data_IF_871484084755
#
_entry.id   IF_871484084755
#
_cell.length_a   1.000
_cell.length_b   1.000
_cell.length_c   1.000
_cell.angle_alpha   90.00
_cell.angle_beta   90.00
_cell.angle_gamma   90.00
#
_symmetry.space_group_name_H-M   'P 1'
#
loop_
_entity.id
_entity.type
_entity.pdbx_description
1 polymer ?
#
# COMPACT_ATOMS: atom_id res chain seq x y z
N UNK A 1 -9.62 -13.50 -44.37
CA UNK A 1 -10.36 -13.75 -43.16
C UNK A 1 -9.35 -13.69 -41.67
N UNK A 2 -9.68 -12.23 -40.71
CA UNK A 2 -8.90 -12.41 -40.06
C UNK A 2 -9.52 -13.39 -38.78
N UNK A 3 -7.90 -13.60 -38.42
CA UNK A 3 -7.96 -15.18 -37.46
C UNK A 3 -8.87 -14.82 -36.09
N UNK A 4 -9.95 -15.39 -36.07
CA UNK A 4 -10.93 -15.26 -35.00
C UNK A 4 -10.34 -15.41 -33.51
N UNK A 5 -8.94 -16.10 -33.78
CA UNK A 5 -8.42 -16.28 -32.04
C UNK A 5 -7.51 -15.64 -31.79
N UNK A 6 -6.67 -14.42 -32.48
CA UNK A 6 -5.98 -13.52 -32.43
C UNK A 6 -6.97 -12.30 -32.38
N UNK A 7 -7.92 -12.07 -32.85
CA UNK A 7 -8.95 -10.62 -32.03
C UNK A 7 -9.47 -11.03 -30.81
N UNK A 8 -9.77 -12.44 -30.67
CA UNK A 8 -10.21 -12.97 -29.26
C UNK A 8 -9.41 -12.99 -28.15
N UNK A 9 -7.98 -13.02 -28.45
CA UNK A 9 -7.02 -12.81 -27.83
C UNK A 9 -6.27 -11.58 -27.34
N UNK A 10 -6.43 -10.54 -28.44
CA UNK A 10 -6.41 -9.21 -27.96
C UNK A 10 -7.42 -8.72 -27.01
N UNK A 11 -9.17 -8.77 -27.50
CA UNK A 11 -9.94 -8.55 -26.53
C UNK A 11 -9.97 -9.05 -25.05
N UNK A 12 -9.55 -10.07 -24.90
CA UNK A 12 -9.16 -11.00 -23.56
C UNK A 12 -8.08 -10.39 -22.96
N UNK A 13 -6.86 -10.17 -23.91
CA UNK A 13 -5.66 -9.69 -23.00
C UNK A 13 -6.00 -8.08 -22.68
N UNK A 14 -6.96 -7.47 -23.61
CA UNK A 14 -6.95 -6.14 -23.06
C UNK A 14 -8.32 -5.70 -21.96
N UNK A 15 -9.27 -6.70 -21.62
CA UNK A 15 -10.30 -6.70 -20.41
C UNK A 15 -9.43 -6.87 -19.21
N UNK A 16 -8.63 -7.90 -19.36
CA UNK A 16 -7.63 -8.56 -18.38
C UNK A 16 -6.94 -7.50 -17.89
N UNK A 17 -5.85 -6.81 -18.81
CA UNK A 17 -5.55 -5.66 -18.59
C UNK A 17 -5.98 -4.80 -17.85
N UNK A 18 -7.27 -4.12 -18.25
CA UNK A 18 -7.90 -3.20 -17.62
C UNK A 18 -8.42 -3.28 -15.88
N UNK A 19 -9.11 -4.52 -15.95
CA UNK A 19 -8.99 -5.00 -14.72
C UNK A 19 -8.07 -4.78 -13.38
N UNK A 20 -6.80 -5.29 -14.31
CA UNK A 20 -5.31 -5.51 -13.43
C UNK A 20 -4.94 -3.82 -13.17
N UNK A 21 -5.23 -2.94 -14.41
CA UNK A 21 -4.81 -1.20 -13.68
C UNK A 21 -6.13 -0.78 -13.05
N UNK A 22 -7.22 -1.59 -12.91
CA UNK A 22 -7.96 -0.60 -11.69
C UNK A 22 -7.92 -1.26 -10.05
N UNK A 23 -7.80 -2.38 -10.65
CA UNK A 23 -7.26 -3.20 -9.25
C UNK A 23 -6.02 -2.29 -8.43
N UNK A 24 -4.93 -2.63 -9.34
CA UNK A 24 -3.62 -1.74 -9.17
C UNK A 24 -3.78 -0.12 -8.43
N UNK A 25 -4.52 0.65 -9.26
CA UNK A 25 -4.61 2.25 -8.98
C UNK A 25 -5.50 2.56 -7.95
N UNK A 26 -6.42 1.27 -7.47
CA UNK A 26 -7.59 1.36 -6.57
C UNK A 26 -6.92 0.91 -5.04
N UNK A 27 -5.78 -0.42 -5.08
CA UNK A 27 -4.96 -0.61 -4.09
C UNK A 27 -3.90 0.85 -4.09
N UNK A 28 -2.93 1.36 -4.78
CA UNK A 28 -2.23 2.50 -4.37
C UNK A 28 -3.21 3.47 -3.94
N UNK A 29 -3.95 3.89 -4.33
CA UNK A 29 -4.92 5.16 -3.72
C UNK A 29 -5.40 5.18 -2.52
N UNK A 30 -5.98 3.38 -2.05
CA UNK A 30 -6.23 3.44 -0.65
C UNK A 30 -5.58 3.14 0.67
N UNK A 31 -5.71 3.36 2.19
CA UNK A 31 -4.79 3.18 3.00
C UNK A 31 -5.02 2.01 3.71
N UNK A 32 -5.49 0.78 3.28
CA UNK A 32 -6.00 -0.63 3.76
C UNK A 32 -4.72 -1.49 3.43
N UNK A 33 -3.56 -1.10 3.37
CA UNK A 33 -2.60 -2.44 2.69
C UNK A 33 -2.44 -3.12 4.30
N UNK A 34 -1.98 -2.66 5.53
CA UNK A 34 -2.23 -3.27 6.54
C UNK A 34 -3.12 -2.51 7.33
N UNK A 35 -3.24 -3.42 8.27
CA UNK A 35 -3.91 -3.08 9.68
C UNK A 35 -3.63 -3.60 10.98
N UNK A 36 -3.74 -2.27 12.13
CA UNK A 36 -3.05 -2.89 13.12
C UNK A 36 -4.22 -2.92 14.11
N UNK A 37 -4.68 -3.55 14.71
CA UNK A 37 -5.73 -3.63 15.99
C UNK A 37 -4.92 -4.42 17.66
N UNK A 38 -4.56 -3.81 18.11
CA UNK A 38 -4.41 -3.40 19.93
C UNK A 38 -5.80 -3.46 20.59
N UNK A 39 -6.09 -3.88 21.44
CA UNK A 39 -6.66 -4.03 22.65
C UNK A 39 -6.90 -2.94 23.22
N UNK A 40 -7.50 -2.40 23.05
CA UNK A 40 -7.87 -0.77 23.57
C UNK A 40 -7.03 -0.35 24.88
N UNK A 41 -5.89 0.12 25.06
CA UNK A 41 -6.17 0.86 26.18
C UNK A 41 -6.95 1.78 26.08
N UNK A 42 -7.35 1.84 27.64
CA UNK A 42 -8.59 2.67 27.98
C UNK A 42 -7.59 3.95 28.63
N UNK A 43 -6.63 4.46 28.20
CA UNK A 43 -6.19 5.48 28.66
C UNK A 43 -6.82 6.69 28.18
N UNK A 44 -7.46 7.52 28.77
CA UNK A 44 -7.97 9.45 28.88
C UNK A 44 -6.70 10.07 28.26
N UNK A 45 -6.04 9.61 27.13
CA UNK A 45 -4.69 10.81 26.99
C UNK A 45 -5.63 11.96 26.26
N UNK A 46 -5.32 13.25 26.38
CA UNK A 46 -5.30 14.35 25.79
C UNK A 46 -5.24 14.60 24.34
N UNK A 47 -6.63 14.07 23.54
CA UNK A 47 -6.45 13.96 21.96
C UNK A 47 -6.11 14.66 21.53
N UNK A 48 -6.49 16.27 21.48
CA UNK A 48 -5.86 17.43 21.52
C UNK A 48 -4.36 17.48 21.24
N UNK A 49 -3.66 17.11 21.62
CA UNK A 49 -2.30 17.03 22.25
C UNK A 49 -1.77 16.00 21.10
N UNK A 50 -2.27 14.71 20.67
CA UNK A 50 -1.86 13.86 20.00
C UNK A 50 -2.32 14.21 18.68
N UNK A 51 -3.49 14.66 18.18
CA UNK A 51 -4.00 15.44 17.21
C UNK A 51 -2.68 16.47 16.35
N UNK A 52 -2.16 17.24 17.36
CA UNK A 52 -1.52 18.64 16.83
C UNK A 52 -0.23 17.68 16.65
N UNK A 53 0.10 17.10 17.34
CA UNK A 53 1.70 16.45 17.38
C UNK A 53 1.54 15.76 15.86
N UNK A 54 0.41 14.54 15.49
CA UNK A 54 0.37 13.90 14.83
C UNK A 54 -0.22 14.74 13.20
N UNK A 55 -0.54 16.16 13.17
CA UNK A 55 -0.77 16.51 12.38
C UNK A 55 0.39 17.79 11.91
N UNK A 56 0.90 18.21 13.03
CA UNK A 56 1.81 19.60 12.89
C UNK A 56 3.56 19.21 13.05
N UNK A 57 3.34 17.65 13.37
CA UNK A 57 4.72 17.36 13.78
C UNK A 57 6.05 16.65 12.38
N UNK A 58 6.84 17.81 12.45
CA UNK A 58 7.86 16.66 11.83
C UNK A 58 8.06 15.15 12.35
N UNK A 59 7.23 14.18 11.48
CA UNK A 59 7.31 13.00 11.66
C UNK A 59 8.55 12.12 11.84
N UNK A 60 8.91 12.00 12.59
CA UNK A 60 9.65 10.55 13.49
C UNK A 60 9.16 9.35 13.58
N UNK A 61 9.65 8.67 12.25
CA UNK A 61 9.18 7.39 12.33
C UNK A 61 8.43 6.39 13.48
N UNK A 62 9.40 6.82 14.38
CA UNK A 62 9.26 6.19 15.99
C UNK A 62 8.03 6.42 16.28
N UNK A 63 7.80 7.38 16.65
CA UNK A 63 6.40 8.08 17.36
C UNK A 63 5.62 7.73 16.02
N UNK A 64 5.43 7.68 14.87
CA UNK A 64 4.40 7.29 14.42
C UNK A 64 4.35 5.63 14.88
N UNK A 65 5.31 4.80 14.38
CA UNK A 65 5.13 3.25 14.73
C UNK A 65 4.44 2.96 16.28
N UNK A 66 5.20 3.88 17.16
CA UNK A 66 4.54 3.25 18.66
C UNK A 66 3.25 3.88 18.80
N UNK A 67 2.57 5.19 17.97
CA UNK A 67 0.71 5.37 18.46
C UNK A 67 0.23 4.26 17.52
N UNK A 68 0.37 4.12 16.41
CA UNK A 68 -0.04 2.94 15.97
C UNK A 68 0.19 1.44 16.13
N UNK A 69 1.02 0.85 17.37
CA UNK A 69 0.84 -0.12 17.89
C UNK A 69 -0.06 0.30 19.36
N UNK A 70 0.05 1.43 19.29
CA UNK A 70 -1.40 1.70 20.83
C UNK A 70 -2.93 1.47 20.19
N UNK A 71 -2.28 2.67 19.70
CA UNK A 71 -4.02 2.51 18.78
C UNK A 71 -4.48 2.30 17.64
N UNK A 72 -5.42 1.68 17.44
CA UNK A 72 -5.79 1.19 15.94
C UNK A 72 -5.31 2.02 14.74
N UNK A 73 -5.31 1.28 13.75
CA UNK A 73 -4.59 2.55 12.71
C UNK A 73 -4.15 1.35 11.23
N UNK A 74 -4.40 2.13 9.92
CA UNK A 74 -4.23 1.82 8.76
C UNK A 74 -2.85 2.05 8.40
N UNK A 75 -1.74 1.35 7.50
CA UNK A 75 -0.90 1.95 7.10
C UNK A 75 -1.30 1.42 5.32
N UNK A 76 -1.21 2.19 4.88
CA UNK A 76 -1.04 2.16 3.00
C UNK A 76 0.00 2.71 2.47
N UNK A 77 0.54 3.00 1.77
CA UNK A 77 1.48 3.57 0.36
C UNK A 77 2.21 4.70 0.98
N UNK A 78 0.80 5.76 0.83
CA UNK A 78 0.89 6.95 0.98
C UNK A 78 0.65 7.81 1.94
N UNK A 79 -0.54 6.75 2.71
CA UNK A 79 -1.45 7.17 3.83
C UNK A 79 -1.24 6.31 5.18
N UNK A 80 -0.98 7.09 6.39
CA UNK A 80 -0.91 6.30 7.71
C UNK A 80 -2.03 6.53 8.37
N UNK A 81 -2.88 6.43 9.25
CA UNK A 81 -4.51 6.52 9.50
C UNK A 81 -3.66 5.84 11.44
N UNK A 82 -4.35 6.35 11.79
CA UNK A 82 -4.34 6.23 13.16
C UNK A 82 -5.84 6.72 14.02
N UNK A 83 -6.74 5.64 14.90
CA UNK A 83 -8.18 5.95 15.09
C UNK A 83 -8.02 6.49 16.11
N UNK A 84 -8.50 7.69 16.90
CA UNK A 84 -8.12 8.22 17.88
C UNK A 84 -9.39 8.23 18.52
N UNK A 85 -9.64 7.23 20.04
CA UNK A 85 -10.98 7.72 20.41
C UNK A 85 -11.46 9.39 20.55
N UNK A 86 -12.71 9.90 20.16
CA UNK A 86 -13.29 11.10 20.28
C UNK A 86 -13.21 11.29 21.92
N UNK A 87 -12.76 11.94 23.05
CA UNK A 87 -13.53 12.21 24.37
C UNK A 87 -13.88 13.44 24.13
N UNK A 88 -15.25 13.56 23.89
CA UNK A 88 -15.95 15.00 24.51
C UNK A 88 -15.68 15.31 26.12
N UNK A 89 -15.54 16.54 26.44
CA UNK A 89 -14.68 16.80 27.50
C UNK A 89 -15.64 16.82 28.96
N UNK A 90 -16.77 16.03 28.57
CA UNK A 90 -18.13 15.79 29.60
C UNK A 90 -18.05 13.82 29.88
N UNK A 91 -17.10 13.41 29.55
CA UNK A 91 -17.31 11.84 29.46
C UNK A 91 -15.85 11.11 30.10
N UNK A 92 -15.10 12.14 30.09
CA UNK A 92 -13.69 11.15 30.53
C UNK A 92 -13.78 11.46 32.45
N UNK A 93 -13.85 10.47 32.44
CA UNK A 93 -12.93 9.93 34.37
C UNK A 93 -13.18 11.06 34.89
N UNK A 94 -14.36 11.00 35.90
CA UNK A 94 -14.53 11.71 37.27
C UNK A 94 -13.39 11.09 38.02
N UNK A 95 -12.66 12.51 37.99
CA UNK A 95 -11.89 12.27 39.28
C UNK A 95 -12.43 11.60 40.27
N UNK A 96 -12.44 10.30 40.88
CA UNK A 96 -12.60 9.63 42.28
C UNK A 96 -11.63 10.45 43.13
N UNK A 97 -12.52 11.13 44.25
CA UNK A 97 -11.75 11.88 45.44
C UNK A 97 -10.46 11.24 45.57
N UNK A 98 -9.95 12.34 46.04
CA UNK A 98 -8.31 11.97 47.06
C UNK A 98 -8.84 11.40 48.39
N UNK A 99 -8.53 10.75 48.86
CA UNK A 99 -8.28 10.23 50.09
C UNK A 99 -6.94 10.84 50.13
N UNK A 100 -6.69 12.17 51.06
CA UNK A 100 -5.61 12.13 51.74
C UNK A 100 -4.78 11.04 52.88
N UNK A 101 -3.67 10.78 52.69
CA UNK A 101 -2.92 9.34 52.87
C UNK A 101 -1.67 9.87 52.23
N UNK A 102 -1.04 10.67 53.54
CA UNK A 102 0.16 11.08 53.66
C UNK A 102 1.00 9.97 53.14
N UNK A 103 2.50 9.93 52.30
CA UNK A 103 3.31 9.72 52.27
C UNK A 103 4.07 9.81 50.87
N UNK A 104 5.06 9.99 51.09
CA UNK A 104 6.47 9.99 50.29
C UNK A 104 6.65 8.92 49.53
N UNK A 105 6.72 8.69 48.08
CA UNK A 105 7.40 7.82 47.05
C UNK A 105 7.09 8.54 45.42
N UNK A 106 8.54 8.91 45.10
CA UNK A 106 8.56 9.31 43.49
C UNK A 106 8.29 7.57 43.13
N UNK A 107 7.50 7.25 42.38
CA UNK A 107 6.91 6.35 41.31
C UNK A 107 5.45 7.18 40.58
N UNK A 108 5.91 6.75 39.19
CA UNK A 108 5.00 7.22 38.31
C UNK A 108 3.68 6.76 38.36
N UNK A 109 3.03 7.51 38.53
CA UNK A 109 1.51 7.24 38.88
C UNK A 109 0.86 6.98 37.80
N UNK A 110 0.45 5.87 37.65
CA UNK A 110 -0.46 5.41 36.48
C UNK A 110 -2.12 5.39 37.35
N UNK A 111 -2.72 6.41 36.73
CA UNK A 111 -4.27 6.14 37.04
C UNK A 111 -4.89 5.18 37.03
N UNK A 112 -5.06 4.43 36.98
CA UNK A 112 -6.30 3.43 37.06
C UNK A 112 -7.75 3.68 36.72
N UNK A 113 -8.49 4.06 35.42
CA UNK A 113 -9.58 4.32 35.39
C UNK A 113 -10.61 3.16 35.87
N UNK A 114 -11.23 3.31 37.04
CA UNK A 114 -12.20 2.40 37.18
C UNK A 114 -13.55 2.57 36.42
N UNK A 115 -14.15 1.67 35.96
CA UNK A 115 -15.09 1.29 35.47
C UNK A 115 -16.53 1.66 36.03
N UNK A 116 -17.06 3.00 35.26
CA UNK A 116 -18.32 3.57 35.61
C UNK A 116 -19.10 3.02 34.48
N UNK A 117 -20.15 1.81 34.39
CA UNK A 117 -21.34 1.56 33.30
C UNK A 117 -21.87 2.51 32.63
N UNK A 118 -21.62 3.06 31.49
CA UNK A 118 -22.78 4.30 30.70
C UNK A 118 -22.08 4.78 29.45
N UNK A 119 -20.76 4.38 29.43
CA UNK A 119 -20.06 4.89 28.16
C UNK A 119 -20.76 3.90 27.11
N UNK A 120 -21.51 4.55 26.09
CA UNK A 120 -21.63 3.67 24.68
C UNK A 120 -20.72 4.53 24.19
N UNK A 121 -20.02 3.24 22.95
CA UNK A 121 -18.79 3.71 22.34
C UNK A 121 -18.51 4.36 21.74
N UNK A 122 -17.33 4.16 22.29
CA UNK A 122 -16.52 6.10 22.44
C UNK A 122 -16.16 6.03 20.42
N UNK A 123 -16.83 7.16 20.05
CA UNK A 123 -16.89 7.74 18.68
C UNK A 123 -15.56 7.72 18.04
N UNK A 124 -14.55 7.13 17.46
CA UNK A 124 -13.40 7.20 17.26
C UNK A 124 -13.51 7.72 15.38
N UNK A 125 -12.04 8.83 16.24
CA UNK A 125 -11.99 9.58 15.02
C UNK A 125 -10.22 9.27 14.18
N UNK A 126 -11.18 8.88 12.90
CA UNK A 126 -10.05 8.81 11.68
C UNK A 126 -8.67 9.68 11.73
N UNK A 127 -7.49 9.65 11.88
CA UNK A 127 -6.70 10.75 11.54
C UNK A 127 -5.51 10.35 10.82
N UNK A 128 -5.72 10.56 9.89
CA UNK A 128 -4.87 10.21 8.32
C UNK A 128 -3.56 11.32 7.89
N UNK A 129 -2.36 11.10 7.82
CA UNK A 129 -1.06 12.25 6.99
C UNK A 129 -1.28 11.36 5.89
N UNK A 130 -0.94 12.08 4.47
CA UNK A 130 0.14 11.79 3.55
C UNK A 130 0.97 11.88 3.86
N UNK A 131 1.87 10.96 3.37
CA UNK A 131 3.87 11.05 3.11
C UNK A 131 4.05 11.96 1.89
N UNK A 132 4.62 13.18 1.49
CA UNK A 132 4.64 13.49 0.61
C UNK A 132 6.17 12.71 -0.54
N UNK A 133 6.05 13.00 -1.27
CA UNK A 133 7.40 12.65 -1.91
C UNK A 133 8.49 13.54 -1.70
N UNK A 134 8.91 14.75 -1.16
CA UNK A 134 9.95 15.21 -0.30
C UNK A 134 10.34 14.51 0.61
N UNK A 135 9.45 14.25 1.61
CA UNK A 135 9.53 13.79 2.32
C UNK A 135 9.86 12.14 2.29
N UNK A 136 9.49 11.84 1.73
CA UNK A 136 9.82 9.64 1.33
C UNK A 136 11.56 10.19 0.80
N UNK A 137 12.12 11.29 -0.09
CA UNK A 137 13.74 11.09 -0.67
C UNK A 137 14.16 12.08 0.06
N UNK A 138 14.02 13.12 0.84
CA UNK A 138 14.80 13.69 2.11
C UNK A 138 15.36 12.85 2.68
N UNK A 139 17.00 12.51 2.60
CA UNK A 139 17.28 11.96 3.53
C UNK A 139 18.20 12.92 4.24
N UNK A 140 16.96 13.09 6.13
CA UNK A 140 17.62 12.84 6.54
C UNK A 140 18.72 12.25 7.04
N UNK A 141 19.95 12.52 6.58
CA UNK A 141 20.87 11.60 6.74
C UNK A 141 22.39 12.09 8.13
N UNK A 142 21.78 11.32 9.09
CA UNK A 142 22.45 11.32 10.07
C UNK A 142 23.22 10.65 10.18
N UNK A 143 24.61 11.13 10.39
CA UNK A 143 26.07 10.86 9.96
C UNK A 143 26.85 9.17 10.69
N UNK A 144 25.49 8.43 10.78
CA UNK A 144 25.82 6.92 11.72
C UNK A 144 24.41 6.30 11.03
N UNK A 145 24.46 6.11 9.89
CA UNK A 145 22.98 5.33 9.50
C UNK A 145 23.79 3.69 9.42
N UNK A 146 22.70 2.69 10.42
CA UNK A 146 23.53 1.34 10.24
C UNK A 146 22.73 1.17 8.73
N UNK A 147 22.96 -0.33 8.14
CA UNK A 147 23.31 -0.77 6.72
C UNK A 147 21.52 -0.93 7.29
N UNK A 148 20.91 -1.33 7.95
CA UNK A 148 19.89 -1.85 7.79
C UNK A 148 18.41 -0.54 7.89
N UNK A 149 18.89 0.93 8.29
CA UNK A 149 18.67 2.44 8.01
C UNK A 149 18.55 2.46 6.25
N UNK A 150 19.73 2.11 5.40
CA UNK A 150 20.17 2.45 4.31
C UNK A 150 18.80 0.99 3.56
N UNK A 151 18.73 0.22 4.08
CA UNK A 151 18.11 -1.29 3.44
C UNK A 151 16.46 -1.02 3.31
N UNK A 152 15.97 -0.02 4.69
CA UNK A 152 14.98 0.07 4.89
C UNK A 152 14.47 1.31 3.96
N UNK A 153 15.33 2.78 3.79
CA UNK A 153 15.27 3.44 2.74
C UNK A 153 15.03 3.31 1.77
N UNK A 154 16.07 2.06 0.78
CA UNK A 154 15.29 1.55 -0.62
C UNK A 154 14.23 0.87 -0.79
N UNK A 155 13.96 0.00 0.37
CA UNK A 155 12.24 -0.71 0.23
C UNK A 155 11.13 0.59 0.17
N UNK A 156 11.26 1.28 1.07
CA UNK A 156 10.36 2.61 1.10
C UNK A 156 10.26 2.96 -0.69
N UNK A 157 11.13 3.74 -0.84
CA UNK A 157 11.58 4.61 -2.22
C UNK A 157 11.18 3.38 -3.63
N UNK A 158 11.38 1.76 -3.26
CA UNK A 158 10.80 0.38 -4.20
C UNK A 158 9.12 0.68 -4.30
N UNK A 159 9.26 0.42 -3.16
CA UNK A 159 7.55 0.33 -3.20
C UNK A 159 6.73 1.71 -3.02
N UNK A 160 6.83 2.36 -3.57
CA UNK A 160 6.76 3.91 -4.19
C UNK A 160 6.62 4.06 -5.48
N UNK A 161 7.73 3.89 -5.76
CA UNK A 161 8.18 4.09 -7.53
C UNK A 161 7.72 2.88 -8.72
N UNK A 162 7.79 1.63 -7.87
CA UNK A 162 7.35 0.34 -8.18
C UNK A 162 5.68 0.34 -9.15
N UNK A 163 4.60 0.81 -8.55
CA UNK A 163 3.50 0.77 -8.62
C UNK A 163 3.18 2.08 -9.98
N UNK A 164 3.79 2.87 -9.53
CA UNK A 164 3.94 4.03 -10.47
C UNK A 164 4.33 3.44 -11.73
N UNK A 165 5.69 3.15 -11.67
CA UNK A 165 6.12 2.41 -13.18
C UNK A 165 5.52 1.08 -14.23
N UNK A 166 4.60 0.67 -12.90
CA UNK A 166 3.90 -0.12 -13.48
C UNK A 166 2.23 -0.08 -14.05
N UNK A 167 1.74 0.89 -13.29
CA UNK A 167 1.16 2.18 -14.05
C UNK A 167 1.10 2.91 -15.71
N UNK A 168 2.17 3.43 -15.64
CA UNK A 168 2.96 4.35 -16.58
C UNK A 168 3.67 3.46 -17.90
N UNK A 169 4.11 2.00 -17.54
CA UNK A 169 3.98 0.62 -18.55
C UNK A 169 2.59 0.71 -18.98
N UNK A 170 1.40 0.11 -18.41
CA UNK A 170 0.23 -0.18 -18.64
C UNK A 170 -0.05 1.14 -19.41
N UNK A 171 0.09 2.43 -19.34
CA UNK A 171 -0.69 2.81 -19.97
C UNK A 171 -0.03 3.49 -21.06
N UNK A 172 1.68 3.71 -21.73
CA UNK A 172 2.76 3.71 -22.63
C UNK A 172 1.95 1.94 -23.67
N UNK A 173 1.63 1.22 -22.86
CA UNK A 173 1.24 -0.15 -23.90
C UNK A 173 -0.16 0.13 -24.50
N UNK A 174 -1.35 0.72 -23.63
CA UNK A 174 -2.29 1.54 -24.37
C UNK A 174 -2.38 1.89 -25.30
N UNK A 175 -1.31 3.18 -25.57
CA UNK A 175 -0.75 4.18 -27.09
C UNK A 175 0.50 2.86 -27.55
N UNK A 176 0.97 2.39 -27.43
CA UNK A 176 1.36 1.51 -28.64
C UNK A 176 0.61 0.18 -29.33
N UNK A 177 -0.79 0.17 -27.91
CA UNK A 177 -2.05 -0.74 -28.56
C UNK A 177 -2.29 -0.38 -29.48
N UNK A 178 -2.99 0.66 -29.35
CA UNK A 178 -3.64 2.04 -30.53
C UNK A 178 -3.04 1.70 -32.08
N UNK A 179 -1.89 2.14 -31.89
CA UNK A 179 -0.71 2.06 -32.72
C UNK A 179 -0.77 0.92 -33.75
N UNK A 180 -1.04 -0.38 -32.87
CA UNK A 180 -0.49 -1.89 -33.17
C UNK A 180 -2.04 -2.40 -33.64
N UNK A 181 -3.50 -1.54 -33.95
CA UNK A 181 -4.61 -1.81 -34.19
C UNK A 181 -4.52 -0.97 -36.01
N UNK A 182 -3.75 -0.09 -35.44
CA UNK A 182 -3.85 1.08 -36.79
C UNK A 182 -2.91 0.18 -37.81
N UNK A 183 -1.67 -0.15 -37.37
CA UNK A 183 -0.69 -0.68 -38.50
C UNK A 183 -0.77 -1.96 -38.51
N UNK A 184 -1.67 -2.78 -38.19
CA UNK A 184 -1.87 -4.32 -38.25
C UNK A 184 -0.60 -4.95 -38.31
N UNK A 185 0.42 -4.24 -37.36
CA UNK A 185 1.82 -4.79 -37.32
C UNK A 185 2.29 -5.67 -36.14
N UNK A 186 2.57 -6.78 -36.49
CA UNK A 186 3.11 -7.85 -35.42
C UNK A 186 4.03 -7.25 -34.11
N UNK A 187 4.57 -6.14 -34.77
CA UNK A 187 6.19 -5.90 -33.73
C UNK A 187 5.03 -5.19 -32.41
N UNK A 188 4.35 -4.44 -32.39
CA UNK A 188 4.08 -3.36 -31.56
C UNK A 188 3.10 -4.14 -30.72
N UNK A 189 2.44 -5.25 -31.12
CA UNK A 189 1.78 -6.11 -30.02
C UNK A 189 2.96 -6.79 -29.52
N UNK A 190 3.42 -7.09 -30.02
CA UNK A 190 4.85 -7.89 -28.96
C UNK A 190 5.65 -7.12 -27.98
N UNK A 191 5.41 -5.67 -28.38
CA UNK A 191 6.18 -4.43 -27.64
C UNK A 191 4.77 -4.18 -26.09
N UNK A 192 3.51 -4.64 -26.56
CA UNK A 192 2.80 -4.47 -25.57
C UNK A 192 2.33 -5.77 -24.30
N UNK A 193 3.07 -7.06 -24.92
CA UNK A 193 2.85 -8.03 -24.11
C UNK A 193 4.54 -7.87 -23.45
N UNK A 194 5.08 -6.98 -23.85
CA UNK A 194 6.21 -6.99 -22.88
C UNK A 194 6.33 -6.06 -21.91
N UNK A 195 5.65 -5.03 -22.24
CA UNK A 195 4.87 -3.70 -21.41
C UNK A 195 4.27 -4.70 -19.94
N UNK A 196 3.54 -5.12 -20.41
CA UNK A 196 2.66 -5.62 -19.04
C UNK A 196 3.42 -7.09 -18.08
N UNK A 197 4.38 -7.47 -19.25
CA UNK A 197 5.38 -8.15 -18.22
C UNK A 197 5.94 -7.81 -16.89
N UNK A 198 6.63 -6.79 -17.35
CA UNK A 198 7.41 -5.78 -16.75
C UNK A 198 6.34 -5.10 -15.74
N UNK A 199 5.52 -4.70 -15.95
CA UNK A 199 4.41 -4.15 -14.90
C UNK A 199 3.95 -5.34 -14.12
N UNK A 200 3.62 -6.29 -14.31
CA UNK A 200 3.07 -7.45 -13.56
C UNK A 200 4.55 -7.66 -12.65
N UNK A 201 5.52 -7.92 -12.95
CA UNK A 201 6.76 -8.39 -12.05
C UNK A 201 7.22 -6.96 -11.19
N UNK A 202 7.10 -5.72 -11.59
CA UNK A 202 6.53 -4.35 -10.97
C UNK A 202 5.67 -4.60 -9.96
N UNK A 203 4.47 -4.52 -10.04
CA UNK A 203 2.97 -5.22 -9.25
C UNK A 203 3.35 -6.08 -8.30
N UNK A 204 4.39 -7.27 -8.18
CA UNK A 204 4.54 -8.13 -7.42
C UNK A 204 5.59 -7.57 -6.44
N UNK A 205 6.70 -6.57 -7.18
CA UNK A 205 7.64 -5.92 -6.36
C UNK A 205 7.12 -5.20 -5.33
N UNK A 206 6.01 -4.16 -5.66
CA UNK A 206 5.77 -3.28 -4.86
C UNK A 206 5.01 -4.06 -3.72
N UNK A 207 4.48 -5.37 -3.40
CA UNK A 207 3.62 -5.99 -2.04
C UNK A 207 4.93 -6.74 -1.97
N UNK A 208 6.04 -7.19 -2.43
CA UNK A 208 7.22 -7.60 -1.59
C UNK A 208 7.68 -6.06 -0.86
N UNK A 209 8.27 -5.61 -1.82
CA UNK A 209 9.27 -4.41 -0.92
C UNK A 209 8.11 -4.03 0.14
N UNK A 210 6.86 -3.55 0.15
CA UNK A 210 6.10 -3.12 1.29
C UNK A 210 5.75 -4.21 2.52
N UNK A 211 5.83 -5.49 2.27
CA UNK A 211 5.68 -6.46 2.91
C UNK A 211 7.00 -6.80 3.60
N UNK A 212 8.41 -6.29 3.11
CA UNK A 212 8.93 -6.52 3.68
C UNK A 212 9.81 -5.09 4.83
N UNK A 213 9.30 -4.07 3.98
CA UNK A 213 9.04 -2.83 5.07
C UNK A 213 8.24 -3.04 6.04
N UNK A 214 7.05 -3.72 5.78
CA UNK A 214 6.42 -3.36 7.73
C UNK A 214 6.93 -4.38 8.22
N UNK A 215 7.60 -5.88 7.91
CA UNK A 215 8.42 -6.93 9.00
C UNK A 215 9.45 -5.92 9.08
N UNK A 216 10.10 -5.34 8.87
CA UNK A 216 11.52 -4.63 9.44
C UNK A 216 10.83 -3.32 10.31
N UNK A 217 9.84 -2.73 10.01
CA UNK A 217 9.00 -2.10 10.68
C UNK A 217 8.55 -2.42 12.29
N UNK A 218 7.90 -3.83 12.45
CA UNK A 218 8.17 -4.75 13.25
C UNK A 218 8.61 -4.97 14.04
N UNK A 219 10.23 -5.44 13.30
CA UNK A 219 11.31 -6.25 14.37
C UNK A 219 12.10 -4.70 15.05
N UNK A 220 12.01 -3.43 14.36
CA UNK A 220 13.07 -2.39 14.69
C UNK A 220 11.97 -2.04 16.04
N UNK A 221 10.91 -1.66 15.94
CA UNK A 221 10.12 -0.91 16.81
C UNK A 221 8.93 -1.63 18.07
N UNK A 222 9.75 -3.52 18.09
CA UNK A 222 9.29 -3.72 19.12
C UNK A 222 7.72 -4.43 18.74
N UNK A 223 7.26 -4.55 17.84
CA UNK A 223 6.00 -4.52 18.22
C UNK A 223 4.85 -5.46 19.02
N UNK A 224 4.13 -4.78 20.08
CA UNK A 224 3.61 -5.49 21.24
C UNK A 224 3.17 -6.85 21.10
N UNK A 225 2.77 -7.49 22.23
CA UNK A 225 2.85 -9.42 21.51
C UNK A 225 0.96 -8.93 21.28
N UNK A 226 0.46 -8.26 22.14
CA UNK A 226 -0.87 -8.21 22.08
C UNK A 226 -1.80 -7.12 21.09
N UNK A 227 -0.69 -6.46 20.08
CA UNK A 227 -0.88 -5.96 18.72
C UNK A 227 -1.23 -6.79 17.74
N UNK A 228 -2.83 -6.99 17.12
CA UNK A 228 -2.64 -7.78 16.18
C UNK A 228 -2.94 -7.20 14.72
N UNK A 229 -2.46 -7.89 13.69
CA UNK A 229 -2.18 -7.30 12.30
C UNK A 229 -2.54 -8.24 11.52
N UNK A 230 -3.15 -7.51 10.58
CA UNK A 230 -4.09 -8.10 9.60
C UNK A 230 -4.14 -7.26 8.07
N UNK A 231 -3.70 -8.51 7.21
CA UNK A 231 -3.53 -7.54 6.24
C UNK A 231 -5.04 -6.85 5.60
N UNK A 232 -5.08 -5.81 4.88
CA UNK A 232 -5.81 -5.08 4.19
C UNK A 232 -6.11 -5.40 3.07
N UNK A 233 -7.63 -5.22 2.53
CA UNK A 233 -7.89 -5.18 0.96
C UNK A 233 -6.98 -4.73 0.26
N UNK A 234 -6.75 -3.45 0.22
CA UNK A 234 -5.82 -2.75 -0.84
C UNK A 234 -4.81 -3.78 -1.17
N UNK A 235 -3.90 -4.86 -0.13
CA UNK A 235 -2.77 -5.27 -0.31
C UNK A 235 -3.59 -6.90 -1.39
N UNK A 236 -4.74 -7.22 -0.98
CA UNK A 236 -4.76 -8.49 -1.83
C UNK A 236 -5.45 -8.02 -3.43
N UNK A 237 -5.89 -6.51 -3.72
CA UNK A 237 -6.28 -5.88 -5.11
C UNK A 237 -4.67 -5.68 -5.84
N UNK A 238 -3.79 -5.81 -4.99
CA UNK A 238 -2.51 -5.59 -5.81
C UNK A 238 -2.11 -6.73 -5.91
N UNK A 239 -2.06 -7.62 -5.16
CA UNK A 239 -1.62 -8.70 -5.13
C UNK A 239 -2.09 -9.86 -6.68
N UNK A 240 -3.97 -9.90 -6.25
CA UNK A 240 -4.80 -10.18 -7.80
C UNK A 240 -4.33 -9.41 -8.81
N UNK A 241 -3.81 -7.71 -8.95
CA UNK A 241 -3.68 -7.67 -10.34
C UNK A 241 -2.37 -7.74 -10.89
N UNK A 242 -1.19 -8.88 -10.16
CA UNK A 242 -0.04 -9.25 -10.74
C UNK A 242 -0.19 -10.10 -11.37
N UNK A 243 -1.16 -11.50 -11.31
CA UNK A 243 -1.49 -12.30 -12.48
C UNK A 243 -2.46 -11.78 -13.48
N UNK A 244 -3.65 -11.13 -13.33
CA UNK A 244 -3.92 -10.68 -14.25
C UNK A 244 -2.94 -9.90 -15.44
N UNK A 245 -2.25 -9.04 -14.73
CA UNK A 245 -0.88 -8.71 -15.50
C UNK A 245 -0.28 -9.68 -16.60
N UNK A 246 0.03 -10.69 -15.94
CA UNK A 246 0.72 -12.01 -16.49
C UNK A 246 0.15 -12.41 -17.38
N UNK A 247 -1.69 -13.20 -16.92
CA UNK A 247 -2.10 -13.44 -18.14
C UNK A 247 -2.31 -12.34 -19.25
N UNK A 248 -2.52 -11.71 -18.92
CA UNK A 248 -2.67 -10.27 -20.21
C UNK A 248 -1.42 -10.47 -21.21
N UNK A 249 -0.24 -10.48 -20.75
CA UNK A 249 1.16 -10.58 -21.34
C UNK A 249 1.08 -11.68 -22.12
N UNK A 250 1.00 -12.74 -21.32
CA UNK A 250 0.79 -14.03 -22.23
C UNK A 250 0.02 -13.73 -23.59
N UNK A 251 -1.43 -13.34 -23.38
CA UNK A 251 -2.12 -13.49 -24.09
C UNK A 251 -1.79 -12.59 -25.61
N UNK A 252 -0.96 -11.34 -25.28
CA UNK A 252 -0.86 -10.74 -26.13
C UNK A 252 0.84 -10.69 -26.53
N UNK A 253 1.67 -11.94 -26.25
CA UNK A 253 2.93 -12.36 -26.70
C UNK A 253 2.32 -13.82 -27.56
N UNK A 254 1.40 -14.41 -27.12
CA UNK A 254 1.08 -15.68 -27.92
C UNK A 254 0.05 -14.84 -29.12
N UNK A 255 -0.37 -14.13 -29.03
CA UNK A 255 -1.18 -13.27 -30.50
C UNK A 255 -0.30 -12.73 -30.98
N UNK A 256 0.84 -11.72 -30.93
CA UNK A 256 1.98 -11.63 -31.82
C UNK A 256 2.65 -12.55 -32.22
N UNK A 257 2.91 -13.83 -31.82
CA UNK A 257 3.57 -15.51 -32.47
C UNK A 257 2.72 -15.75 -33.12
N UNK A 258 1.56 -15.68 -33.19
CA UNK A 258 0.78 -16.47 -34.08
C UNK A 258 0.54 -15.44 -35.19
N UNK A 259 0.57 -14.81 -35.07
CA UNK A 259 0.30 -13.50 -36.40
C UNK A 259 1.50 -13.74 -37.51
N UNK A 260 2.64 -13.63 -36.74
CA UNK A 260 3.76 -14.07 -37.18
C UNK A 260 3.91 -15.07 -38.15
N UNK A 261 3.66 -16.24 -37.37
CA UNK A 261 3.81 -17.11 -37.98
C UNK A 261 2.31 -18.04 -39.54
N UNK A 262 1.27 -16.91 -39.19
CA UNK A 262 1.02 -16.81 -40.24
C UNK A 262 1.14 -15.69 -41.60
N UNK A 263 2.09 -14.80 -41.00
CA UNK A 263 2.67 -13.96 -42.37
C UNK A 263 3.12 -14.50 -42.67
N UNK A 264 4.45 -15.18 -42.25
CA UNK A 264 5.32 -16.46 -42.99
C UNK A 264 5.29 -16.86 -43.75
N UNK A 265 3.90 -17.74 -43.42
CA UNK A 265 3.30 -19.13 -44.07
C UNK A 265 3.00 -18.51 -45.73
N UNK A 266 2.09 -17.33 -45.70
CA UNK A 266 1.45 -16.71 -46.73
C UNK A 266 2.64 -16.24 -47.24
N UNK A 267 3.86 -15.53 -47.13
CA UNK A 267 4.83 -14.99 -47.74
C UNK A 267 5.68 -16.61 -48.77
N UNK A 268 5.86 -17.55 -48.38
CA UNK A 268 6.52 -18.52 -48.54
C UNK A 268 5.56 -19.34 -49.92
N UNK A 269 3.98 -18.91 -49.57
CA UNK A 269 2.91 -19.39 -50.58
C UNK A 269 3.28 -18.33 -52.31
N UNK A 270 3.28 -17.01 -51.87
CA UNK A 270 3.63 -16.09 -53.46
C UNK A 270 5.13 -16.59 -53.73
N UNK A 271 6.00 -16.78 -52.87
CA UNK A 271 7.10 -16.86 -53.56
C UNK A 271 7.70 -18.31 -54.15
N UNK A 272 6.94 -19.60 -53.97
CA UNK A 272 6.72 -20.66 -54.65
C UNK A 272 5.35 -20.57 -55.84
#
# INVERSE_FOLDING_TARGET
MVDNRYATALVIGSVLSLLATVYLSVAVGTQNWFQYSSPLIKQCINTTVIKNEFLTGEFDEKTYSSHLFTWNGTLGLWWRCIQVPHCTHWYCCQQGDLQTGNESDNTTQQRNCTHQSGCTDPKTETLCVSFTLPQQFSTKVKQNTSEEDLLRTYLWRCQFLLPLVSLSLVFLSGLVGVCACLCRSFTPTLVVGLFHFIAGLCSLGTVCCFRSSVHLLNSEYQKPRNAVELVGWSLYLALISFPLQMMAAALFLWAARSHRKHYTRITAYRVA
#
